data_IF_718340876913
#
_entry.id   IF_718340876913
#
_cell.length_a   1.000
_cell.length_b   1.000
_cell.length_c   1.000
_cell.angle_alpha   90.00
_cell.angle_beta   90.00
_cell.angle_gamma   90.00
#
_symmetry.space_group_name_H-M   'P 1'
#
loop_
_entity.id
_entity.type
_entity.pdbx_description
1 polymer ?
#
# COMPACT_ATOMS: atom_id res chain seq x y z
N UNK A 1 22.54 5.66 -18.30
CA UNK A 1 21.36 4.71 -17.95
C UNK A 1 19.69 5.35 -18.51
N UNK A 2 18.67 4.36 -19.29
CA UNK A 2 18.32 5.22 -19.27
C UNK A 2 16.72 4.99 -18.08
N UNK A 3 16.35 5.74 -18.20
CA UNK A 3 14.83 5.24 -17.28
C UNK A 3 14.11 4.00 -17.10
N UNK A 4 14.20 3.40 -18.37
CA UNK A 4 14.04 1.88 -18.74
C UNK A 4 14.99 0.82 -17.69
N UNK A 5 16.50 1.33 -17.93
CA UNK A 5 17.23 0.30 -17.54
C UNK A 5 17.38 0.77 -15.91
N UNK A 6 16.70 1.90 -15.27
CA UNK A 6 16.78 1.75 -13.87
C UNK A 6 15.94 1.29 -13.20
N UNK A 7 14.40 1.02 -14.07
CA UNK A 7 13.45 0.53 -13.57
C UNK A 7 13.24 -1.15 -13.77
N UNK A 8 14.12 -1.46 -14.78
CA UNK A 8 14.51 -2.66 -15.26
C UNK A 8 15.56 -3.64 -13.62
N UNK A 9 16.56 -2.48 -13.63
CA UNK A 9 17.25 -3.16 -12.18
C UNK A 9 16.43 -3.17 -10.55
N UNK A 10 15.93 -2.25 -10.93
CA UNK A 10 14.18 -2.21 -9.80
C UNK A 10 13.66 -3.10 -9.96
N UNK A 11 13.05 -3.66 -10.34
CA UNK A 11 11.94 -4.62 -10.71
C UNK A 11 12.23 -5.90 -9.18
N UNK A 12 13.66 -6.21 -9.13
CA UNK A 12 13.35 -7.57 -7.81
C UNK A 12 13.09 -6.67 -6.48
N UNK A 13 13.17 -5.20 -5.96
CA UNK A 13 12.89 -4.35 -5.27
C UNK A 13 11.24 -3.71 -5.49
N UNK A 14 10.19 -4.32 -6.12
CA UNK A 14 8.85 -3.89 -6.28
C UNK A 14 8.25 -3.89 -5.07
N UNK A 15 8.43 -5.17 -3.40
CA UNK A 15 8.01 -5.26 -2.81
C UNK A 15 9.06 -4.63 -1.72
N UNK A 16 9.73 -3.52 -2.22
CA UNK A 16 10.45 -2.36 -0.82
C UNK A 16 9.22 -1.57 -0.10
N UNK A 17 9.53 -1.75 1.13
CA UNK A 17 8.96 -0.97 1.79
C UNK A 17 10.27 -0.03 2.60
N UNK A 18 10.62 1.34 2.93
CA UNK A 18 10.81 2.05 4.11
C UNK A 18 10.29 1.97 4.94
N UNK A 19 10.98 1.63 6.64
CA UNK A 19 10.61 2.27 7.64
C UNK A 19 11.27 2.85 8.37
N UNK A 20 10.43 4.41 8.46
CA UNK A 20 11.16 5.85 9.00
C UNK A 20 10.69 5.35 10.63
N UNK A 21 11.89 6.14 11.38
CA UNK A 21 11.06 6.33 12.54
C UNK A 21 11.58 7.65 12.70
N UNK A 22 10.79 8.30 13.45
CA UNK A 22 10.62 9.61 13.54
C UNK A 22 11.45 9.94 15.02
N UNK A 23 11.51 9.21 16.04
CA UNK A 23 12.62 9.95 17.36
C UNK A 23 13.84 9.36 17.08
N UNK A 24 13.52 7.93 17.43
CA UNK A 24 14.61 6.99 18.16
C UNK A 24 14.30 5.56 17.39
N UNK A 25 15.66 4.96 16.58
CA UNK A 25 15.43 3.78 16.14
C UNK A 25 15.77 2.44 17.13
N UNK A 26 15.05 1.19 17.44
CA UNK A 26 15.71 -0.09 17.81
C UNK A 26 16.96 -0.59 16.85
N UNK A 27 17.47 -1.24 18.25
CA UNK A 27 18.44 -1.96 16.82
C UNK A 27 17.97 -2.72 15.93
N UNK A 28 19.10 -3.00 14.82
CA UNK A 28 18.23 -4.15 13.85
C UNK A 28 17.69 -4.95 14.33
N UNK A 29 18.24 -5.76 15.16
CA UNK A 29 17.92 -7.65 15.67
C UNK A 29 16.38 -7.15 15.99
N UNK A 30 16.11 -6.01 16.85
CA UNK A 30 14.61 -5.81 16.99
C UNK A 30 13.88 -5.96 16.27
N UNK A 31 14.21 -4.78 15.43
CA UNK A 31 12.92 -4.45 14.39
C UNK A 31 13.19 -6.64 13.80
N UNK A 32 13.83 -7.03 13.29
CA UNK A 32 13.91 -8.33 12.63
C UNK A 32 12.98 -8.97 13.24
N UNK A 33 13.26 -9.34 14.35
CA UNK A 33 12.32 -10.09 15.39
C UNK A 33 11.03 -9.38 15.92
N UNK A 34 10.79 -8.45 15.30
CA UNK A 34 8.72 -7.81 15.08
C UNK A 34 8.50 -8.02 14.08
N UNK A 35 9.34 -8.44 12.97
CA UNK A 35 9.14 -8.78 11.68
C UNK A 35 8.87 -10.15 11.43
N UNK A 36 9.40 -10.94 12.10
CA UNK A 36 9.47 -12.33 12.42
C UNK A 36 8.44 -12.65 12.88
N UNK A 37 7.49 -12.25 13.92
CA UNK A 37 6.59 -12.38 14.71
C UNK A 37 5.10 -11.86 14.03
N UNK A 38 5.48 -11.02 12.70
CA UNK A 38 4.23 -10.75 11.76
C UNK A 38 3.62 -12.06 11.31
N UNK A 39 4.42 -13.45 11.39
CA UNK A 39 4.06 -14.68 10.15
C UNK A 39 3.55 -14.01 8.96
N UNK A 40 4.92 -13.47 8.15
CA UNK A 40 5.39 -12.98 6.87
C UNK A 40 5.66 -14.37 5.70
N UNK A 41 5.75 -14.32 5.08
CA UNK A 41 5.99 -15.50 4.09
C UNK A 41 7.55 -15.67 3.89
N UNK A 42 8.35 -16.87 3.86
CA UNK A 42 9.57 -16.82 3.94
C UNK A 42 9.92 -15.76 3.00
N UNK A 43 11.74 -15.04 3.37
CA UNK A 43 12.35 -14.35 2.76
C UNK A 43 12.09 -13.24 2.41
N UNK A 44 12.08 -12.85 3.62
CA UNK A 44 11.80 -11.24 4.29
C UNK A 44 12.91 -10.71 4.23
N UNK A 45 13.53 -9.55 4.00
CA UNK A 45 14.74 -9.00 4.53
C UNK A 45 14.89 -7.33 4.87
N UNK A 46 15.53 -7.69 6.16
CA UNK A 46 15.40 -5.85 6.38
C UNK A 46 16.90 -5.28 6.78
N UNK A 47 16.96 -3.97 6.17
CA UNK A 47 18.67 -4.25 5.94
C UNK A 47 18.40 -2.43 6.39
N UNK A 48 19.76 -2.08 7.00
CA UNK A 48 19.68 -0.53 7.58
C UNK A 48 20.08 0.24 6.21
N UNK A 49 19.27 1.37 6.58
CA UNK A 49 20.11 2.54 5.45
C UNK A 49 20.70 3.81 6.07
N UNK A 50 19.77 4.13 6.99
CA UNK A 50 20.68 4.90 7.73
C UNK A 50 20.31 5.10 9.51
N UNK A 51 20.57 6.26 9.83
CA UNK A 51 20.38 6.05 11.52
C UNK A 51 18.51 5.87 11.88
N UNK A 52 17.74 6.60 11.05
CA UNK A 52 16.02 6.45 11.37
C UNK A 52 15.73 5.43 10.30
N UNK A 53 16.34 5.36 9.32
CA UNK A 53 15.18 4.35 7.67
C UNK A 53 16.01 2.88 7.85
N UNK A 54 15.09 1.83 7.62
CA UNK A 54 14.90 0.68 7.50
C UNK A 54 14.68 -0.12 6.34
N UNK A 55 15.34 -0.30 5.12
CA UNK A 55 14.19 -1.45 4.22
C UNK A 55 13.68 -2.52 4.51
N UNK A 56 12.19 -2.77 4.12
CA UNK A 56 11.62 -3.61 4.57
C UNK A 56 11.42 -3.93 3.17
N UNK A 57 12.11 -5.77 2.57
CA UNK A 57 12.37 -6.01 1.27
C UNK A 57 11.12 -7.14 1.51
N UNK A 58 9.87 -7.63 0.79
CA UNK A 58 9.03 -8.16 0.99
C UNK A 58 8.98 -9.25 0.08
N UNK A 59 8.46 -10.46 0.00
CA UNK A 59 8.97 -11.28 -1.19
C UNK A 59 7.61 -12.09 -2.08
N UNK A 60 6.60 -11.25 -1.73
CA UNK A 60 5.24 -11.32 -2.16
C UNK A 60 4.17 -9.84 -2.15
N UNK A 61 3.66 -10.15 -2.69
CA UNK A 61 2.38 -8.96 -2.96
C UNK A 61 1.68 -8.94 -1.32
N UNK A 62 0.99 -10.16 -1.28
CA UNK A 62 0.12 -10.04 -0.27
C UNK A 62 0.60 -9.81 1.20
N UNK A 63 2.16 -10.07 1.63
CA UNK A 63 2.56 -9.27 2.44
C UNK A 63 2.96 -8.06 2.55
N UNK A 64 2.98 -7.65 1.37
CA UNK A 64 3.48 -6.52 0.91
C UNK A 64 2.13 -5.78 1.07
N UNK A 65 0.98 -5.95 0.34
CA UNK A 65 -0.43 -5.26 0.96
C UNK A 65 -0.57 -5.35 2.57
N UNK A 66 -0.25 -6.24 3.09
CA UNK A 66 -0.66 -6.36 4.67
C UNK A 66 0.01 -5.24 5.19
N UNK A 67 1.14 -5.56 5.21
CA UNK A 67 2.46 -4.33 5.59
C UNK A 67 2.11 -3.00 5.80
N UNK A 68 2.30 -3.17 4.25
CA UNK A 68 2.04 -1.03 3.98
C UNK A 68 0.73 -0.35 4.50
N UNK A 69 -0.67 -1.54 4.30
CA UNK A 69 -1.97 -1.15 4.73
C UNK A 69 -2.00 -0.63 6.13
N UNK A 70 -0.80 -1.34 7.10
CA UNK A 70 -0.80 -0.49 8.68
C UNK A 70 -0.20 0.90 8.46
N UNK A 71 -0.09 1.37 7.60
CA UNK A 71 0.65 2.66 7.67
C UNK A 71 1.94 3.11 8.34
N UNK A 72 2.07 2.20 9.85
CA UNK A 72 2.94 2.28 10.84
C UNK A 72 3.13 1.28 11.47
N UNK A 73 3.98 1.11 12.52
CA UNK A 73 4.15 0.23 13.44
C UNK A 73 4.88 1.17 15.11
N UNK A 74 4.60 0.36 15.91
CA UNK A 74 5.42 0.48 16.76
C UNK A 74 6.26 -0.66 17.58
N UNK A 75 7.58 -0.09 17.51
CA UNK A 75 8.31 -1.70 17.96
C UNK A 75 9.29 -0.59 19.07
N UNK A 76 9.01 -1.19 20.21
CA UNK A 76 9.97 -0.87 21.40
C UNK A 76 9.45 0.62 21.88
N UNK A 77 8.29 1.13 21.46
CA UNK A 77 7.52 1.95 21.74
C UNK A 77 8.48 3.23 20.46
N UNK A 78 9.06 2.64 19.67
CA UNK A 78 9.21 3.57 18.59
C UNK A 78 8.77 3.50 17.42
N UNK A 79 7.94 4.86 17.28
CA UNK A 79 7.16 4.67 15.65
C UNK A 79 7.41 4.45 14.87
N UNK A 80 7.78 3.75 13.96
CA UNK A 80 8.06 3.64 12.65
C UNK A 80 6.83 3.52 11.63
N UNK A 81 6.61 4.99 10.77
CA UNK A 81 6.13 5.01 9.48
C UNK A 81 6.51 4.27 8.27
N UNK A 82 5.60 3.96 7.36
CA UNK A 82 5.83 3.03 6.01
C UNK A 82 5.99 4.04 5.00
N UNK A 83 6.74 4.05 4.34
CA UNK A 83 6.75 4.92 2.53
C UNK A 83 6.75 4.04 1.98
N UNK A 84 6.19 4.05 0.62
CA UNK A 84 6.43 3.58 -0.87
C UNK A 84 8.10 3.91 -0.56
N UNK A 85 9.19 2.69 -1.11
CA UNK A 85 10.15 2.34 -2.00
C UNK A 85 10.03 2.81 -3.53
N UNK A 86 10.48 3.80 -4.09
CA UNK A 86 10.30 3.60 -5.68
C UNK A 86 12.05 3.63 -6.21
N UNK A 87 12.42 3.83 -7.30
CA UNK A 87 13.93 3.60 -7.92
C UNK A 87 14.41 4.96 -7.55
N UNK A 88 13.98 5.92 -7.53
CA UNK A 88 14.21 7.43 -7.54
C UNK A 88 13.73 7.92 -5.54
N UNK A 89 13.66 6.60 -4.53
CA UNK A 89 13.29 7.34 -3.47
C UNK A 89 14.49 8.31 -2.86
N UNK A 90 14.02 9.57 -2.40
CA UNK A 90 14.91 10.39 -1.47
C UNK A 90 14.64 10.20 -0.08
N UNK A 91 15.43 9.27 1.15
CA UNK A 91 15.18 9.80 2.26
C UNK A 91 14.92 11.18 2.83
N UNK A 92 15.39 11.98 2.13
CA UNK A 92 15.08 13.33 2.93
C UNK A 92 13.28 13.88 2.35
N UNK A 93 13.22 13.20 1.27
CA UNK A 93 11.50 13.45 1.28
C UNK A 93 10.95 12.42 1.80
N UNK A 94 9.40 12.98 1.77
CA UNK A 94 8.33 11.76 1.93
C UNK A 94 7.55 11.52 0.45
N UNK A 95 7.24 10.05 0.58
CA UNK A 95 6.82 9.48 -0.54
C UNK A 95 5.29 9.76 -0.89
N UNK A 96 5.41 10.39 -1.87
CA UNK A 96 4.00 11.12 -2.45
C UNK A 96 2.76 9.94 -2.53
N UNK A 97 2.97 8.36 -2.59
CA UNK A 97 2.21 7.17 -2.61
C UNK A 97 2.25 7.05 -1.19
N UNK A 98 0.90 6.81 -1.31
CA UNK A 98 0.57 6.62 0.14
C UNK A 98 -0.49 5.30 0.22
N UNK A 99 -1.10 4.25 1.05
CA UNK A 99 -2.06 3.80 0.82
C UNK A 99 -3.52 4.58 2.01
N UNK A 100 -4.78 4.89 0.59
CA UNK A 100 -5.59 5.57 1.06
C UNK A 100 -7.42 4.18 0.89
N UNK A 101 -8.17 4.72 1.90
CA UNK A 101 -9.15 3.88 2.00
C UNK A 101 -9.96 4.94 0.42
N UNK A 102 -10.30 4.07 -0.34
CA UNK A 102 -11.48 5.44 -1.26
C UNK A 102 -12.81 4.22 -0.84
N UNK A 103 -13.84 5.44 -0.91
CA UNK A 103 -14.96 5.21 -0.51
C UNK A 103 -16.04 5.55 -1.96
N UNK A 104 -17.04 4.40 -2.32
CA UNK A 104 -18.03 4.32 -3.25
C UNK A 104 -19.40 4.36 -2.25
N UNK A 105 -19.85 5.48 -2.16
CA UNK A 105 -21.15 4.93 -1.68
C UNK A 105 -22.38 4.72 -2.85
N UNK A 106 -23.30 4.14 -2.21
CA UNK A 106 -24.29 4.10 -3.18
C UNK A 106 -24.27 3.23 -4.66
N UNK A 107 -23.04 2.28 -4.02
CA UNK A 107 -22.74 1.58 -5.29
C UNK A 107 -23.48 0.61 -5.50
N UNK A 108 -24.43 -0.22 -6.24
CA UNK A 108 -25.12 -1.27 -6.53
C UNK A 108 -24.83 -2.60 -5.68
N UNK A 109 -25.26 -3.30 -5.27
CA UNK A 109 -25.02 -4.76 -4.76
C UNK A 109 -24.44 -5.41 -4.96
N UNK A 110 -24.79 -5.66 -6.35
CA UNK A 110 -24.26 -6.72 -7.81
C UNK A 110 -22.62 -6.41 -7.79
N UNK A 111 -22.21 -5.01 -7.38
CA UNK A 111 -21.20 -4.51 -8.05
C UNK A 111 -20.03 -4.71 -6.62
N UNK A 112 -20.75 -5.52 -5.68
CA UNK A 112 -20.30 -6.01 -4.58
C UNK A 112 -19.14 -7.17 -4.42
N UNK A 113 -18.37 -6.91 -5.59
CA UNK A 113 -17.44 -8.29 -5.70
C UNK A 113 -15.90 -7.68 -6.38
N UNK A 114 -15.36 -8.43 -5.77
CA UNK A 114 -13.67 -8.06 -5.64
C UNK A 114 -12.92 -7.97 -6.54
N UNK A 115 -13.13 -8.06 -7.92
CA UNK A 115 -12.60 -7.89 -9.25
C UNK A 115 -13.36 -6.55 -9.81
N UNK A 116 -14.61 -5.75 -9.68
CA UNK A 116 -15.13 -4.71 -9.41
C UNK A 116 -14.66 -3.59 -9.09
N UNK A 117 -14.79 -4.32 -7.75
CA UNK A 117 -13.52 -2.82 -6.58
C UNK A 117 -12.42 -2.95 -6.57
N UNK A 118 -11.51 -4.22 -7.55
CA UNK A 118 -10.31 -3.66 -7.84
C UNK A 118 -10.16 -3.12 -8.42
N UNK A 119 -10.82 -2.90 -9.85
CA UNK A 119 -11.26 -2.45 -11.19
C UNK A 119 -11.43 -0.73 -10.90
N UNK A 120 -12.39 -0.29 -10.25
CA UNK A 120 -12.64 1.27 -9.46
C UNK A 120 -11.41 1.51 -8.92
N UNK A 121 -11.13 0.91 -7.91
CA UNK A 121 -9.91 1.03 -7.15
C UNK A 121 -8.72 1.62 -8.01
N UNK A 122 -8.03 0.79 -9.13
CA UNK A 122 -7.00 0.76 -9.81
C UNK A 122 -7.17 2.03 -11.21
N UNK A 123 -8.80 2.47 -10.88
CA UNK A 123 -8.86 4.07 -11.60
C UNK A 123 -7.89 5.05 -10.54
N UNK A 124 -7.42 5.08 -9.40
CA UNK A 124 -7.03 6.28 -8.59
C UNK A 124 -5.44 5.68 -8.55
N UNK A 125 -5.34 4.77 -8.40
CA UNK A 125 -3.64 3.83 -7.83
C UNK A 125 -3.86 2.38 -7.66
N UNK A 126 -2.81 1.56 -7.11
CA UNK A 126 -2.81 0.26 -6.96
C UNK A 126 -3.35 -0.47 -5.85
N UNK A 127 -4.40 -1.00 -5.89
CA UNK A 127 -5.63 -1.88 -5.18
C UNK A 127 -4.89 -2.89 -4.36
N UNK A 128 -5.22 -2.42 -2.88
CA UNK A 128 -4.26 -3.43 -1.95
C UNK A 128 -5.20 -4.23 -1.38
N UNK A 129 -6.05 -3.66 -0.68
CA UNK A 129 -7.25 -4.68 0.07
C UNK A 129 -8.68 -3.98 -0.06
N UNK A 130 -9.32 -4.79 -0.18
CA UNK A 130 -10.74 -4.36 0.51
C UNK A 130 -11.49 -4.32 2.33
N UNK A 131 -12.10 -3.68 2.49
CA UNK A 131 -12.52 -3.03 3.55
C UNK A 131 -13.53 -4.74 4.01
N UNK A 132 -13.01 -4.95 5.09
CA UNK A 132 -13.81 -6.24 5.75
C UNK A 132 -15.11 -6.35 5.86
N UNK A 133 -16.09 -5.53 5.82
CA UNK A 133 -17.06 -5.25 5.75
C UNK A 133 -17.64 -5.09 4.78
N UNK A 134 -17.11 -4.65 3.23
CA UNK A 134 -17.49 -4.78 2.32
C UNK A 134 -17.47 -5.85 1.83
N UNK A 135 -15.85 -6.70 1.83
CA UNK A 135 -16.05 -8.40 1.63
C UNK A 135 -16.79 -8.92 1.78
N UNK A 136 -17.34 -8.75 2.67
CA UNK A 136 -18.51 -9.80 3.39
C UNK A 136 -19.62 -9.43 3.62
N UNK A 137 -19.85 -8.10 2.52
CA UNK A 137 -21.39 -7.46 2.17
C UNK A 137 -22.01 -7.01 3.44
N UNK A 138 -21.55 -7.02 4.51
CA UNK A 138 -22.49 -6.66 6.01
C UNK A 138 -22.45 -4.74 5.95
N UNK A 139 -22.06 -4.19 5.03
CA UNK A 139 -22.47 -2.75 5.23
C UNK A 139 -22.83 -2.60 3.49
N UNK A 140 -23.44 -2.25 2.97
CA UNK A 140 -23.96 -2.06 1.64
C UNK A 140 -24.09 -1.28 1.62
N UNK A 141 -24.06 0.06 2.56
CA UNK A 141 -24.33 1.59 2.17
C UNK A 141 -23.07 2.52 1.41
N UNK A 142 -21.89 1.52 2.00
CA UNK A 142 -20.50 2.31 0.89
C UNK A 142 -19.94 0.68 0.98
N UNK A 143 -19.10 0.93 0.02
CA UNK A 143 -18.31 0.14 -0.42
C UNK A 143 -16.71 0.38 -0.63
N UNK A 144 -15.51 -0.12 0.18
CA UNK A 144 -14.51 0.55 0.56
C UNK A 144 -13.17 -0.12 0.05
N UNK A 145 -12.46 0.24 -0.96
CA UNK A 145 -11.46 -0.66 -1.09
C UNK A 145 -9.74 0.41 -0.92
N UNK A 146 -8.80 -0.20 -0.15
CA UNK A 146 -7.72 0.83 -0.16
C UNK A 146 -6.63 0.45 -1.00
N UNK A 147 -6.13 1.89 -1.70
CA UNK A 147 -5.63 2.14 -2.83
C UNK A 147 -4.21 2.66 -2.32
N UNK A 148 -3.26 1.95 -2.88
CA UNK A 148 -1.72 2.66 -2.78
C UNK A 148 -1.77 3.86 -4.38
N UNK A 149 -1.94 4.77 -3.73
CA UNK A 149 -2.81 6.35 -4.85
C UNK A 149 -1.31 7.10 -4.30
N UNK A 150 -0.73 8.03 -5.65
CA UNK A 150 0.39 8.76 -6.06
C UNK A 150 -0.88 10.20 -5.64
N UNK A 151 -0.39 10.91 -4.28
CA UNK A 151 -0.98 12.51 -3.72
C UNK A 151 -1.29 13.52 -5.46
N UNK A 152 0.00 13.34 -5.59
CA UNK A 152 0.77 14.65 -6.71
C UNK A 152 -0.11 14.35 -7.83
N UNK A 153 -1.23 13.19 -8.17
CA UNK A 153 -1.94 13.39 -9.33
C UNK A 153 -2.73 13.84 -9.19
N UNK A 154 -3.86 14.27 -10.01
CA UNK A 154 -5.29 14.63 -10.50
C UNK A 154 -5.85 13.35 -10.54
N UNK A 155 -6.85 13.06 -9.26
CA UNK A 155 -7.77 12.23 -9.31
C UNK A 155 -9.38 12.66 -9.88
N UNK A 156 -10.26 11.40 -10.67
CA UNK A 156 -11.88 11.82 -10.24
C UNK A 156 -12.56 11.81 -9.45
N UNK A 157 -13.43 12.69 -9.58
CA UNK A 157 -14.40 12.82 -8.12
C UNK A 157 -15.40 11.80 -8.28
N UNK A 158 -15.84 11.29 -9.86
CA UNK A 158 -17.13 10.77 -10.06
C UNK A 158 -16.64 10.23 -10.99
N UNK A 159 -17.22 8.47 -11.22
CA UNK A 159 -16.47 7.22 -12.22
C UNK A 159 -18.51 6.71 -12.77
N UNK A 160 -17.91 6.82 -13.84
CA UNK A 160 -19.40 5.74 -14.50
C UNK A 160 -18.93 4.88 -14.51
N UNK A 161 -20.29 3.69 -14.09
CA UNK A 161 -19.84 2.37 -14.04
C UNK A 161 -21.11 1.85 -15.03
N UNK A 162 -20.82 0.93 -16.04
CA UNK A 162 -21.71 0.40 -17.00
C UNK A 162 -22.28 0.77 -18.60
N UNK A 163 -22.49 0.56 -18.94
CA UNK A 163 -22.51 0.77 -21.08
C UNK A 163 -23.69 2.11 -20.79
N UNK A 164 -23.40 2.66 -22.14
CA UNK A 164 -24.42 3.74 -21.86
C UNK A 164 -25.84 3.45 -21.75
N UNK A 165 -26.31 2.26 -22.00
CA UNK A 165 -27.90 2.28 -22.19
C UNK A 165 -28.14 1.63 -20.25
N UNK A 166 -27.21 1.15 -19.67
CA UNK A 166 -27.22 0.40 -17.85
C UNK A 166 -26.03 1.17 -17.20
N UNK A 167 -25.99 2.55 -17.10
CA UNK A 167 -24.38 2.56 -16.51
C UNK A 167 -25.05 4.01 -15.38
N UNK A 168 -24.20 4.21 -14.29
CA UNK A 168 -24.79 5.16 -13.59
C UNK A 168 -23.70 5.51 -12.76
N UNK A 169 -23.83 6.74 -12.44
CA UNK A 169 -22.71 7.87 -11.47
C UNK A 169 -22.36 7.23 -10.61
#
# INVERSE_FOLDING_TARGET
MSEDDIQKLASPYQFTLIGKFSVRRPNLDAIRNFFAKLKLSENDSIGLLDARHVSIQLSNDLDYSRVFSRRSYYILNCQMRLLKWTPFFDVKEESPIVPIWISFPNLCLHFFNSLVLHALGSIFGRPLQMDQLTANRLRPSVARVLVEIDITKKHPKDIWIGSENFGYL
#
